data_IF_185460788704
#
_entry.id   IF_185460788704
#
_cell.length_a   1.000
_cell.length_b   1.000
_cell.length_c   1.000
_cell.angle_alpha   90.00
_cell.angle_beta   90.00
_cell.angle_gamma   90.00
#
_symmetry.space_group_name_H-M   'P 1'
#
loop_
_entity.id
_entity.type
_entity.pdbx_description
1 polymer ?
#
# COMPACT_ATOMS: atom_id res chain seq x y z
N UNK A 1 -3.86 5.36 24.17
CA UNK A 1 -2.89 4.62 23.99
C UNK A 1 -2.30 5.25 22.85
N UNK A 2 -0.64 4.94 22.99
CA UNK A 2 0.23 5.81 22.17
C UNK A 2 0.02 5.39 20.67
N UNK A 3 0.00 5.83 19.24
CA UNK A 3 -0.35 5.67 17.91
C UNK A 3 0.68 6.18 17.58
N UNK A 4 1.23 5.51 16.61
CA UNK A 4 2.56 5.69 15.46
C UNK A 4 2.14 6.54 14.61
N UNK A 5 3.16 7.89 14.32
CA UNK A 5 2.67 8.43 12.69
C UNK A 5 3.81 7.74 11.42
N UNK A 6 2.69 7.39 10.12
CA UNK A 6 3.64 6.91 9.24
C UNK A 6 4.24 7.60 9.05
N UNK A 7 4.44 8.71 8.82
CA UNK A 7 5.56 9.69 7.90
C UNK A 7 7.22 9.79 9.22
N UNK A 8 6.96 9.03 10.26
CA UNK A 8 7.91 8.84 10.98
C UNK A 8 8.81 7.67 10.83
N UNK A 9 8.69 7.13 10.01
CA UNK A 9 8.47 5.48 9.66
C UNK A 9 9.47 5.38 8.38
N UNK A 10 9.80 4.07 8.52
CA UNK A 10 10.67 3.40 7.30
C UNK A 10 9.43 3.50 6.12
N UNK A 11 8.02 3.71 6.36
CA UNK A 11 7.28 3.80 5.15
C UNK A 11 7.03 5.30 4.87
N UNK A 12 7.78 6.29 5.49
CA UNK A 12 7.60 8.04 5.62
C UNK A 12 8.80 8.08 4.30
N UNK A 13 9.10 9.67 4.33
CA UNK A 13 10.24 10.18 3.07
C UNK A 13 11.43 9.61 3.52
N UNK A 14 11.60 8.77 2.44
CA UNK A 14 13.15 8.38 2.33
C UNK A 14 14.15 9.81 3.00
N UNK A 15 13.87 10.71 2.31
CA UNK A 15 14.53 12.63 3.22
C UNK A 15 14.69 12.31 4.29
N UNK A 16 13.55 11.61 5.39
CA UNK A 16 13.63 11.89 6.63
C UNK A 16 14.28 10.75 7.77
N UNK A 17 13.95 9.44 7.49
CA UNK A 17 14.66 8.28 7.79
C UNK A 17 15.85 8.33 7.71
N UNK A 18 16.56 8.06 5.98
CA UNK A 18 17.46 8.18 5.62
C UNK A 18 18.31 8.28 6.51
N UNK A 19 18.64 9.45 6.30
CA UNK A 19 19.90 10.68 7.99
C UNK A 19 19.71 10.02 9.03
N UNK A 20 18.85 8.96 9.58
CA UNK A 20 18.95 8.46 11.09
C UNK A 20 20.14 7.51 10.71
N UNK A 21 20.26 6.56 9.55
CA UNK A 21 21.11 5.56 9.36
C UNK A 21 22.82 5.92 8.62
N UNK A 22 22.44 6.76 8.25
CA UNK A 22 23.61 7.16 7.14
C UNK A 22 24.08 8.84 6.84
N UNK A 23 25.06 9.43 6.54
CA UNK A 23 25.09 10.73 6.40
C UNK A 23 25.28 11.21 4.83
N UNK A 24 24.82 12.21 4.55
CA UNK A 24 24.31 12.88 3.02
C UNK A 24 25.27 12.75 2.20
N UNK A 25 26.87 12.45 3.21
CA UNK A 25 27.70 11.62 1.82
C UNK A 25 28.09 10.64 2.07
N UNK A 26 27.67 9.44 2.60
CA UNK A 26 27.75 8.09 2.21
C UNK A 26 26.20 8.06 1.14
N UNK A 27 25.32 8.58 1.57
CA UNK A 27 23.74 8.64 0.68
C UNK A 27 24.67 8.82 -0.87
N UNK A 28 25.42 9.78 -0.80
CA UNK A 28 25.78 10.67 -2.37
C UNK A 28 26.67 9.27 -2.66
N UNK A 29 28.01 9.55 -2.35
CA UNK A 29 28.76 8.31 -2.57
C UNK A 29 27.72 7.09 -2.80
N UNK A 30 26.99 6.41 -2.50
CA UNK A 30 26.63 5.51 -2.71
C UNK A 30 25.41 5.48 -3.95
N UNK A 31 24.82 6.62 -4.16
CA UNK A 31 24.38 6.77 -5.32
C UNK A 31 25.02 7.25 -6.34
N UNK A 32 26.35 7.70 -6.68
CA UNK A 32 27.20 7.59 -7.35
C UNK A 32 27.89 6.25 -7.92
N UNK A 33 28.08 5.81 -7.01
CA UNK A 33 28.81 4.32 -7.22
C UNK A 33 27.59 3.03 -7.92
N UNK A 34 26.19 3.33 -7.58
CA UNK A 34 25.47 2.81 -8.05
C UNK A 34 25.38 2.97 -9.37
N UNK A 35 24.92 3.80 -9.58
CA UNK A 35 24.82 5.10 -11.48
C UNK A 35 25.79 4.18 -12.14
N UNK A 36 27.23 4.37 -11.56
CA UNK A 36 28.57 3.95 -12.53
C UNK A 36 28.27 2.84 -12.71
N UNK A 37 27.66 1.34 -11.59
CA UNK A 37 27.70 0.49 -11.70
C UNK A 37 26.70 0.32 -12.87
N UNK A 38 25.71 0.42 -12.46
CA UNK A 38 24.69 0.57 -13.40
C UNK A 38 24.83 0.72 -14.98
N UNK A 39 25.29 1.78 -15.10
CA UNK A 39 25.62 2.26 -16.54
C UNK A 39 26.52 0.96 -17.09
N UNK A 40 27.73 0.45 -16.57
CA UNK A 40 28.59 -0.35 -16.90
C UNK A 40 28.30 -1.72 -17.28
N UNK A 41 27.53 -2.25 -16.45
CA UNK A 41 26.42 -3.70 -16.39
C UNK A 41 25.74 -3.58 -17.10
N UNK A 42 24.80 -2.71 -17.52
CA UNK A 42 24.12 -2.50 -18.69
C UNK A 42 25.27 -2.30 -20.17
N UNK A 43 26.07 -1.79 -20.63
CA UNK A 43 27.21 -1.94 -21.27
C UNK A 43 27.32 -3.02 -21.44
N UNK A 44 27.53 -3.87 -20.51
CA UNK A 44 28.21 -4.82 -20.65
C UNK A 44 27.23 -6.27 -20.61
N UNK A 45 25.80 -5.44 -21.11
CA UNK A 45 24.69 -6.45 -21.15
C UNK A 45 24.50 -7.60 -20.19
N UNK A 46 25.24 -7.41 -18.60
CA UNK A 46 24.84 -8.34 -17.62
C UNK A 46 23.40 -9.30 -17.20
N UNK A 47 23.58 -10.31 -17.17
CA UNK A 47 22.17 -10.49 -17.05
C UNK A 47 21.40 -10.44 -15.48
N UNK A 48 20.39 -9.52 -15.48
CA UNK A 48 19.52 -8.79 -15.09
C UNK A 48 19.49 -7.23 -14.94
N UNK A 49 20.21 -6.79 -15.63
CA UNK A 49 20.68 -5.16 -16.29
C UNK A 49 20.43 -4.88 -17.80
N UNK A 50 20.30 -6.28 -18.50
CA UNK A 50 19.72 -5.89 -20.12
C UNK A 50 18.30 -4.99 -20.26
N UNK A 51 18.45 -4.69 -21.72
CA UNK A 51 16.85 -3.93 -21.94
C UNK A 51 15.70 -4.79 -22.12
N UNK A 52 15.68 -5.88 -22.45
CA UNK A 52 14.62 -6.80 -21.65
C UNK A 52 14.62 -6.81 -19.89
N UNK A 53 14.93 -6.63 -19.34
CA UNK A 53 14.86 -6.59 -17.81
C UNK A 53 14.57 -5.37 -17.49
N UNK A 54 14.66 -4.34 -18.11
CA UNK A 54 14.03 -2.93 -17.88
C UNK A 54 12.93 -2.56 -18.06
N UNK A 55 12.89 -3.58 -19.90
CA UNK A 55 11.24 -3.25 -20.08
C UNK A 55 10.65 -4.37 -19.65
N UNK A 56 11.00 -5.28 -18.57
CA UNK A 56 9.74 -6.21 -18.20
C UNK A 56 9.95 -5.48 -16.48
N UNK A 57 10.42 -4.98 -16.05
CA UNK A 57 10.43 -4.36 -14.47
C UNK A 57 9.74 -2.81 -14.72
N UNK A 58 10.05 -1.79 -16.06
CA UNK A 58 9.14 -0.83 -16.15
C UNK A 58 7.51 -1.16 -16.65
N UNK A 59 7.10 -1.92 -16.66
CA UNK A 59 5.99 -2.39 -17.15
C UNK A 59 5.57 -3.14 -16.06
N UNK A 60 5.86 -4.08 -15.33
CA UNK A 60 5.79 -4.25 -14.05
C UNK A 60 4.27 -3.25 -13.10
N UNK A 61 4.89 -1.98 -12.82
CA UNK A 61 4.09 -1.10 -12.26
C UNK A 61 3.02 -0.55 -13.24
N UNK A 62 2.62 -0.91 -14.38
CA UNK A 62 1.51 -0.21 -15.57
C UNK A 62 0.25 -0.73 -15.02
N UNK A 63 -0.72 0.59 -14.90
CA UNK A 63 -1.92 -0.11 -14.97
C UNK A 63 -2.46 0.53 -13.41
N UNK A 64 -1.83 0.73 -12.13
CA UNK A 64 -2.27 1.74 -11.06
C UNK A 64 -3.06 2.53 -11.35
N UNK A 65 -4.11 2.42 -10.88
CA UNK A 65 -5.09 4.04 -10.76
C UNK A 65 -4.97 4.46 -9.36
N UNK A 66 -5.10 5.43 -8.63
CA UNK A 66 -5.07 6.54 -7.37
C UNK A 66 -6.02 6.04 -6.71
N UNK A 67 -5.49 5.28 -5.47
CA UNK A 67 -6.00 4.91 -4.35
C UNK A 67 -6.07 5.73 -3.26
N UNK A 68 -7.48 6.81 -3.43
CA UNK A 68 -8.24 7.99 -2.98
C UNK A 68 -9.29 6.87 -1.83
N UNK A 69 -8.92 7.60 -0.59
CA UNK A 69 -9.56 7.33 0.53
C UNK A 69 -11.37 7.46 -0.11
N UNK A 70 -11.67 8.79 -0.25
CA UNK A 70 -13.28 8.33 -0.96
C UNK A 70 -13.76 7.46 -1.93
N UNK A 71 -12.54 6.93 -2.63
CA UNK A 71 -12.31 6.03 -3.65
C UNK A 71 -13.27 6.66 -4.89
N UNK A 72 -13.48 5.73 -6.23
CA UNK A 72 -14.22 6.10 -7.05
C UNK A 72 -15.41 6.42 -7.26
N UNK A 73 -16.46 7.70 -7.95
CA UNK A 73 -17.75 7.75 -7.65
C UNK A 73 -18.13 6.51 -8.44
N UNK A 74 -19.31 5.57 -7.63
CA UNK A 74 -19.94 4.45 -8.01
C UNK A 74 -21.22 4.19 -7.99
N UNK A 75 -22.10 3.22 -8.99
CA UNK A 75 -23.37 3.70 -8.49
C UNK A 75 -23.82 2.56 -7.72
N UNK A 76 -24.31 3.19 -6.25
CA UNK A 76 -25.01 2.79 -5.27
C UNK A 76 -26.02 2.03 -5.74
N UNK A 77 -26.87 0.89 -5.20
CA UNK A 77 -28.12 0.27 -5.27
C UNK A 77 -29.04 0.77 -5.24
N UNK A 78 -28.97 2.21 -4.55
CA UNK A 78 -29.82 2.54 -4.66
C UNK A 78 -30.62 3.55 -5.69
N UNK A 79 -29.47 4.23 -6.54
CA UNK A 79 -29.60 4.56 -8.00
C UNK A 79 -30.61 4.11 -8.70
N UNK A 80 -30.35 2.27 -8.70
CA UNK A 80 -30.77 2.08 -9.67
C UNK A 80 -31.99 1.45 -8.67
N UNK A 81 -33.14 1.85 -8.07
CA UNK A 81 -33.95 1.77 -6.45
C UNK A 81 -33.88 0.48 -5.82
N UNK A 82 -33.41 -0.48 -5.79
CA UNK A 82 -33.03 -1.65 -5.00
C UNK A 82 -32.33 -1.11 -3.95
N UNK A 83 -32.84 -1.72 -2.63
CA UNK A 83 -32.16 -1.52 -1.53
C UNK A 83 -30.44 -2.43 -1.38
N UNK A 84 -29.50 -1.74 -0.58
CA UNK A 84 -28.59 -2.23 0.11
C UNK A 84 -28.92 -3.72 0.55
N UNK A 85 -27.69 -4.51 -0.36
CA UNK A 85 -27.74 -5.70 0.59
C UNK A 85 -27.28 -5.89 1.96
N UNK A 86 -28.08 -6.44 2.69
CA UNK A 86 -27.77 -6.98 4.05
C UNK A 86 -27.69 -8.64 4.23
N UNK A 87 -26.74 -8.73 4.67
CA UNK A 87 -26.59 -10.19 5.19
C UNK A 87 -26.00 -10.51 7.00
N UNK A 88 -25.53 -11.82 6.87
CA UNK A 88 -24.48 -12.11 8.07
C UNK A 88 -23.19 -11.80 8.21
N UNK A 89 -22.77 -11.85 9.01
CA UNK A 89 -21.47 -11.29 9.21
C UNK A 89 -20.56 -12.69 8.16
N UNK A 90 -20.78 -13.92 8.32
CA UNK A 90 -20.58 -14.70 7.53
C UNK A 90 -20.59 -14.60 6.10
N UNK A 91 -22.26 -14.63 5.86
CA UNK A 91 -22.80 -14.62 4.09
C UNK A 91 -22.14 -12.82 3.82
N UNK A 92 -21.56 -12.00 3.97
CA UNK A 92 -20.91 -11.21 3.85
C UNK A 92 -19.05 -11.00 4.04
N UNK A 93 -18.64 -11.60 4.43
CA UNK A 93 -17.40 -12.03 4.68
C UNK A 93 -17.38 -12.97 3.22
N UNK A 94 -18.24 -13.87 3.06
CA UNK A 94 -17.65 -15.46 1.92
C UNK A 94 -18.27 -14.44 0.83
N UNK A 95 -19.06 -13.73 0.52
CA UNK A 95 -19.12 -12.52 -0.40
C UNK A 95 -18.00 -11.46 -0.98
N UNK A 96 -17.47 -10.99 -0.04
CA UNK A 96 -16.25 -10.19 -0.41
C UNK A 96 -14.76 -11.13 -0.43
N UNK A 97 -14.69 -12.66 0.29
CA UNK A 97 -13.71 -13.33 -0.16
C UNK A 97 -14.20 -13.96 -1.42
N UNK A 98 -15.18 -14.17 -2.18
CA UNK A 98 -15.29 -14.73 -3.38
C UNK A 98 -14.96 -13.68 -4.28
N UNK A 99 -15.75 -12.36 -4.41
CA UNK A 99 -15.21 -11.04 -5.46
C UNK A 99 -13.58 -11.02 -5.01
N UNK A 100 -13.09 -10.89 -3.85
CA UNK A 100 -11.39 -10.82 -3.94
C UNK A 100 -10.84 -12.21 -4.48
N UNK A 101 -10.98 -13.21 -4.21
CA UNK A 101 -10.17 -14.39 -5.28
C UNK A 101 -10.30 -14.33 -6.52
N UNK A 102 -11.56 -14.44 -7.26
CA UNK A 102 -11.67 -13.87 -8.38
C UNK A 102 -11.12 -12.29 -9.08
N UNK A 103 -10.52 -11.32 -8.14
CA UNK A 103 -9.60 -10.70 -8.34
C UNK A 103 -8.12 -10.91 -8.01
N UNK A 104 -7.65 -12.48 -8.05
CA UNK A 104 -6.64 -12.96 -7.88
C UNK A 104 -5.71 -12.73 -6.58
N UNK A 105 -6.64 -12.13 -5.55
CA UNK A 105 -6.55 -12.42 -4.03
C UNK A 105 -6.36 -13.86 -4.20
N UNK A 106 -4.82 -13.82 -2.73
CA UNK A 106 -4.57 -15.33 -2.67
C UNK A 106 -4.92 -15.51 -1.59
N UNK A 107 -4.50 -14.59 0.00
CA UNK A 107 -5.52 -15.18 1.24
C UNK A 107 -6.23 -13.69 1.50
N UNK A 108 -7.43 -13.91 2.24
CA UNK A 108 -8.22 -12.91 2.81
C UNK A 108 -8.81 -12.70 3.96
N UNK A 109 -8.15 -11.97 5.13
CA UNK A 109 -8.49 -12.15 6.49
C UNK A 109 -9.26 -10.97 6.34
N UNK A 110 -9.82 -11.18 7.81
CA UNK A 110 -11.26 -10.11 8.43
C UNK A 110 -10.50 -9.93 9.90
N UNK A 111 -10.31 -8.76 9.97
CA UNK A 111 -9.77 -8.18 11.82
C UNK A 111 -10.88 -7.01 12.21
N UNK A 112 -11.66 -7.21 13.46
CA UNK A 112 -12.36 -6.73 14.09
C UNK A 112 -11.10 -5.33 14.93
N UNK A 113 -11.82 -4.20 14.81
CA UNK A 113 -10.90 -3.01 15.21
C UNK A 113 -11.24 -2.84 16.90
N UNK A 114 -10.76 -2.46 17.53
CA UNK A 114 -10.96 -2.47 19.08
C UNK A 114 -10.52 -1.38 19.72
N UNK A 115 -10.73 -0.33 20.83
CA UNK A 115 -9.97 0.61 21.08
C UNK A 115 -9.07 0.23 22.00
N UNK A 116 -8.92 -0.85 22.54
CA UNK A 116 -8.30 -1.16 23.78
C UNK A 116 -7.31 -1.89 23.60
N UNK A 117 -7.91 -3.10 21.99
CA UNK A 117 -6.69 -4.35 21.45
C UNK A 117 -6.30 -3.52 20.22
N UNK A 118 -6.56 -3.40 19.26
CA UNK A 118 -6.38 -3.57 18.19
C UNK A 118 -5.82 -2.31 16.86
N UNK A 119 -7.17 -1.39 17.54
CA UNK A 119 -7.04 -0.03 17.16
C UNK A 119 -5.42 0.79 16.89
N UNK A 120 -5.08 0.51 17.91
CA UNK A 120 -3.45 0.76 18.13
C UNK A 120 -2.25 0.81 16.38
N UNK A 121 -2.92 -0.52 15.59
CA UNK A 121 -2.36 -0.82 14.69
C UNK A 121 -2.20 0.12 13.44
N UNK A 122 -3.35 1.15 13.68
CA UNK A 122 -3.62 2.30 12.65
C UNK A 122 -2.94 3.11 13.29
N UNK A 123 -2.12 3.65 12.19
CA UNK A 123 -1.64 5.28 12.23
C UNK A 123 -2.47 6.53 12.70
N UNK A 124 -2.09 7.21 13.40
CA UNK A 124 -2.36 8.61 13.70
C UNK A 124 -2.13 9.66 12.46
N UNK A 125 -1.54 9.73 11.84
CA UNK A 125 -0.98 10.21 10.59
C UNK A 125 -0.69 9.69 9.40
N UNK A 126 -1.17 9.77 8.38
CA UNK A 126 -0.71 9.06 7.02
C UNK A 126 0.91 9.58 6.24
N UNK A 127 1.11 9.34 5.16
CA UNK A 127 2.63 10.21 4.72
C UNK A 127 2.83 11.12 4.83
N UNK A 128 3.99 11.53 4.91
CA UNK A 128 4.39 13.07 5.38
C UNK A 128 3.82 13.54 6.43
N UNK A 129 3.20 12.90 7.41
CA UNK A 129 2.10 13.83 8.29
C UNK A 129 0.88 14.56 8.00
N UNK A 130 0.82 14.65 6.73
CA UNK A 130 -0.03 15.66 5.97
C UNK A 130 -1.40 15.49 6.94
N UNK A 131 -2.00 14.04 6.54
CA UNK A 131 -2.77 13.74 6.94
C UNK A 131 -3.52 13.31 8.44
N UNK A 132 -4.09 13.62 9.46
CA UNK A 132 -4.31 12.83 10.36
C UNK A 132 -5.15 11.83 10.07
N UNK A 133 -5.32 11.37 10.75
CA UNK A 133 -6.79 9.85 10.61
C UNK A 133 -7.04 10.04 12.25
N UNK A 134 -8.99 10.35 12.35
CA UNK A 134 -9.47 10.88 13.08
C UNK A 134 -10.54 9.29 13.04
N UNK A 135 -10.86 8.54 14.01
CA UNK A 135 -11.95 7.40 14.31
C UNK A 135 -12.89 8.47 15.42
N UNK A 136 -14.23 8.54 14.64
CA UNK A 136 -15.13 9.32 15.24
C UNK A 136 -16.66 9.01 15.13
N UNK A 137 -17.36 9.28 16.10
CA UNK A 137 -18.77 8.48 16.20
C UNK A 137 -19.81 9.91 14.54
N UNK A 138 -19.61 9.81 13.65
CA UNK A 138 -20.15 9.91 12.56
C UNK A 138 -20.60 9.21 11.43
N UNK A 139 -21.67 9.39 10.63
CA UNK A 139 -22.26 8.44 10.26
C UNK A 139 -21.37 8.25 8.63
N UNK A 140 -20.69 9.19 7.73
CA UNK A 140 -20.18 9.07 6.98
C UNK A 140 -18.59 9.31 7.16
N UNK A 141 -17.77 8.83 5.98
CA UNK A 141 -16.37 8.78 5.83
C UNK A 141 -16.29 10.53 5.11
N UNK A 142 -15.00 10.90 5.54
CA UNK A 142 -14.70 12.52 4.69
C UNK A 142 -13.09 12.42 4.76
N UNK A 143 -12.87 13.46 4.12
CA UNK A 143 -11.43 13.76 3.77
C UNK A 143 -11.62 15.25 3.28
N UNK A 144 -10.54 15.92 4.04
CA UNK A 144 -10.02 17.13 3.86
C UNK A 144 -8.49 16.75 3.42
N UNK A 145 -7.59 18.54 3.04
CA UNK A 145 -6.33 18.30 2.86
C UNK A 145 -5.45 17.92 4.37
N UNK A 146 -5.83 17.90 5.02
CA UNK A 146 -5.67 18.13 6.53
C UNK A 146 -5.91 16.69 7.31
N UNK A 147 -6.87 16.12 6.85
CA UNK A 147 -7.48 15.10 7.59
C UNK A 147 -8.40 14.25 7.02
N UNK A 148 -8.37 12.76 7.55
CA UNK A 148 -9.60 11.72 7.20
C UNK A 148 -10.33 11.18 8.24
N UNK A 149 -11.40 11.13 8.48
CA UNK A 149 -12.36 10.90 9.01
C UNK A 149 -13.21 9.91 8.86
N UNK A 150 -12.96 8.39 9.58
CA UNK A 150 -12.74 7.29 9.53
C UNK A 150 -14.28 7.02 10.53
N UNK A 151 -15.41 7.02 10.42
CA UNK A 151 -16.99 6.69 11.17
C UNK A 151 -16.47 5.88 12.42
N UNK A 152 -16.76 5.15 13.32
CA UNK A 152 -16.73 4.28 14.10
C UNK A 152 -16.76 2.88 14.30
N UNK A 153 -18.21 2.90 13.12
CA UNK A 153 -19.33 1.58 12.84
C UNK A 153 -18.30 0.93 11.64
N UNK A 154 -17.23 1.70 11.14
CA UNK A 154 -16.21 0.94 10.38
C UNK A 154 -15.07 0.20 10.61
N UNK A 155 -15.05 -0.77 11.72
CA UNK A 155 -14.49 -1.59 12.90
C UNK A 155 -13.76 -2.84 11.83
N UNK A 156 -13.96 -3.07 10.22
CA UNK A 156 -13.47 -4.46 10.01
C UNK A 156 -12.36 -3.98 9.28
N UNK A 157 -11.19 -4.47 9.26
CA UNK A 157 -9.72 -4.24 8.24
C UNK A 157 -9.55 -5.72 7.36
N UNK A 158 -10.36 -5.71 6.47
CA UNK A 158 -9.98 -6.73 5.44
C UNK A 158 -8.30 -6.78 4.93
N UNK A 159 -7.57 -7.87 5.25
CA UNK A 159 -6.34 -8.13 5.11
C UNK A 159 -6.64 -8.81 3.65
N UNK A 160 -5.47 -8.68 3.04
CA UNK A 160 -5.51 -9.51 1.50
C UNK A 160 -3.92 -9.80 1.43
N UNK A 161 -3.59 -10.86 0.93
CA UNK A 161 -2.01 -11.40 0.56
C UNK A 161 -2.42 -11.62 -0.65
N UNK A 162 -0.88 -11.21 -1.32
CA UNK A 162 -0.97 -11.39 -2.80
C UNK A 162 0.55 -12.15 -2.75
N UNK A 163 0.81 -13.33 -3.58
CA UNK A 163 2.22 -13.94 -3.66
C UNK A 163 2.74 -13.73 -4.75
N UNK A 164 3.83 -12.58 -4.53
CA UNK A 164 5.59 -12.08 -5.00
C UNK A 164 6.14 -13.22 -6.02
N UNK A 165 6.50 -12.94 -6.89
CA UNK A 165 7.27 -14.01 -7.31
C UNK A 165 8.82 -14.52 -6.34
N UNK A 166 8.94 -15.03 -5.88
CA UNK A 166 10.06 -16.08 -5.30
C UNK A 166 11.43 -15.97 -5.99
N UNK A 167 11.14 -16.07 -6.92
CA UNK A 167 12.70 -16.16 -7.43
C UNK A 167 13.45 -14.64 -8.35
N UNK A 168 12.40 -13.47 -8.35
CA UNK A 168 12.30 -12.36 -8.70
C UNK A 168 13.18 -11.87 -7.24
N UNK A 169 12.29 -12.35 -6.08
CA UNK A 169 12.81 -11.63 -4.91
C UNK A 169 14.37 -12.18 -4.89
N UNK A 170 14.39 -13.29 -5.00
CA UNK A 170 16.17 -13.55 -5.31
C UNK A 170 16.89 -13.03 -6.24
N UNK A 171 17.11 -12.18 -6.79
CA UNK A 171 17.73 -11.07 -7.84
C UNK A 171 18.44 -10.22 -7.33
N UNK A 172 17.43 -9.60 -6.25
CA UNK A 172 18.23 -8.72 -5.99
C UNK A 172 19.58 -8.51 -5.69
N UNK A 173 20.63 -6.89 -5.77
CA UNK A 173 20.09 -5.81 -6.18
C UNK A 173 19.65 -5.86 -8.21
N UNK A 174 19.00 -6.44 -8.70
CA UNK A 174 19.10 -6.11 -10.02
C UNK A 174 17.53 -5.74 -10.08
N UNK A 175 17.29 -5.02 -11.27
CA UNK A 175 15.67 -3.95 -11.60
C UNK A 175 14.72 -5.29 -11.90
N UNK A 176 15.11 -6.59 -11.87
CA UNK A 176 13.70 -7.50 -11.92
C UNK A 176 13.03 -7.64 -10.24
N UNK A 177 13.61 -7.16 -9.49
CA UNK A 177 13.24 -7.16 -8.16
C UNK A 177 11.95 -6.48 -8.46
N UNK A 178 10.70 -6.70 -8.64
CA UNK A 178 9.76 -5.98 -9.35
C UNK A 178 8.36 -6.13 -8.41
N UNK A 179 7.82 -5.08 -7.81
CA UNK A 179 6.19 -5.76 -6.88
C UNK A 179 5.21 -5.60 -7.58
N UNK A 180 4.53 -5.97 -8.08
CA UNK A 180 3.22 -5.80 -8.46
C UNK A 180 2.15 -4.89 -7.49
N UNK A 181 2.39 -3.52 -7.74
CA UNK A 181 1.33 -2.49 -7.05
C UNK A 181 -0.20 -2.87 -7.61
N UNK A 182 -0.83 -2.61 -6.43
CA UNK A 182 -2.37 -2.63 -6.76
C UNK A 182 -2.73 -1.64 -6.27
#
# INVERSE_FOLDING_TARGET
MKKFSEGNTMRGSSSIYMPTYIDETETARRGEEKKSTETTWKGEKKPGYTVRDYAFAGNASKGLSSNTFMGPATNSPEKNGVPKWEGTKEENAAMIRTFLRFHGMMSVGFTELHDDTTMKLMYEYGPSNRQKYTFADVDEPSETSTEQIYPRKCKWVITVVNQESQELWKRNPTPLQVQIRY
#
